data_IF_314812311897
#
_entry.id   IF_314812311897
#
_cell.length_a   1.000
_cell.length_b   1.000
_cell.length_c   1.000
_cell.angle_alpha   90.00
_cell.angle_beta   90.00
_cell.angle_gamma   90.00
#
_symmetry.space_group_name_H-M   'P 1'
#
loop_
_entity.id
_entity.type
_entity.pdbx_description
1 polymer ?
#
# COMPACT_ATOMS: atom_id res chain seq x y z
N UNK A 1 13.23 19.53 20.41
CA UNK A 1 12.13 19.06 20.51
C UNK A 1 10.81 19.40 20.69
N UNK A 2 10.98 20.83 20.84
CA UNK A 2 9.47 21.34 21.01
C UNK A 2 8.49 22.31 19.93
N UNK A 3 9.09 21.72 18.89
CA UNK A 3 7.81 22.29 17.91
C UNK A 3 6.81 21.94 17.60
N UNK A 4 6.07 20.69 18.45
CA UNK A 4 4.85 20.52 18.30
C UNK A 4 4.53 19.54 19.18
N UNK A 5 5.34 19.66 20.82
CA UNK A 5 4.77 19.59 22.29
C UNK A 5 4.74 18.13 22.26
N UNK A 6 5.30 17.04 21.56
CA UNK A 6 4.46 15.46 21.16
C UNK A 6 6.24 14.66 21.22
N UNK A 7 6.80 13.69 21.83
CA UNK A 7 7.86 13.30 21.93
C UNK A 7 7.40 11.91 21.42
N UNK A 8 7.53 12.13 19.84
CA UNK A 8 7.40 10.72 19.27
C UNK A 8 8.70 9.97 18.90
N UNK A 9 8.58 8.82 19.21
CA UNK A 9 9.84 7.46 18.94
C UNK A 9 9.49 6.34 17.97
N UNK A 10 9.71 5.57 17.36
CA UNK A 10 9.27 4.73 16.71
C UNK A 10 8.15 3.64 17.12
N UNK A 11 8.52 3.55 18.68
CA UNK A 11 7.84 2.71 19.62
C UNK A 11 6.42 3.38 19.71
N UNK A 12 6.22 4.59 19.91
CA UNK A 12 4.99 5.31 20.27
C UNK A 12 4.21 6.25 19.24
N UNK A 13 5.14 5.99 17.88
CA UNK A 13 4.54 7.09 16.31
C UNK A 13 2.88 6.11 16.71
N UNK A 14 1.89 7.23 15.91
CA UNK A 14 0.53 6.39 15.86
C UNK A 14 0.68 5.77 14.55
N UNK A 15 -0.03 4.44 15.14
CA UNK A 15 -0.17 3.71 13.78
C UNK A 15 -1.54 3.78 13.07
N UNK A 16 -1.97 3.54 11.66
CA UNK A 16 -3.10 4.12 11.23
C UNK A 16 -3.29 5.18 11.45
N UNK A 17 -2.26 6.29 10.40
CA UNK A 17 -2.75 7.79 10.56
C UNK A 17 -3.20 8.32 9.47
N UNK A 18 -4.45 8.73 9.45
CA UNK A 18 -5.26 8.50 7.79
C UNK A 18 -4.58 9.74 7.55
N UNK A 19 -4.18 10.96 7.66
CA UNK A 19 -3.42 12.19 6.83
C UNK A 19 -2.65 11.58 6.01
N UNK A 20 -2.03 10.78 6.65
CA UNK A 20 -0.25 9.76 5.95
C UNK A 20 -0.90 9.00 4.96
N UNK A 21 -2.31 8.22 5.00
CA UNK A 21 -2.91 7.50 4.01
C UNK A 21 -2.85 8.28 2.99
N UNK A 22 -3.48 9.65 3.47
CA UNK A 22 -4.72 10.82 2.19
C UNK A 22 -3.15 11.58 1.10
N UNK A 23 -1.90 11.77 1.81
CA UNK A 23 -0.83 11.83 1.76
C UNK A 23 -0.24 10.78 0.22
N UNK A 24 -0.17 9.38 0.97
CA UNK A 24 0.24 8.38 -0.09
C UNK A 24 -0.84 8.15 -1.26
N UNK A 25 -2.15 8.74 -0.88
CA UNK A 25 -2.85 8.58 -2.29
C UNK A 25 -3.14 9.67 -3.44
N UNK A 26 -2.42 10.61 -2.55
CA UNK A 26 -2.31 11.39 -3.79
C UNK A 26 -1.04 11.69 -4.24
N UNK A 27 -0.25 10.47 -4.00
CA UNK A 27 1.34 10.61 -4.79
C UNK A 27 2.42 11.13 -4.09
N UNK A 28 2.15 11.83 -2.87
CA UNK A 28 3.21 12.86 -1.97
C UNK A 28 4.05 11.99 -1.23
N UNK A 29 4.86 11.46 -1.99
CA UNK A 29 5.85 10.51 -1.20
C UNK A 29 7.02 10.83 -1.73
N UNK A 30 7.93 11.61 -2.19
CA UNK A 30 8.91 12.19 -2.26
C UNK A 30 9.18 12.41 -1.00
N UNK A 31 10.96 11.13 -0.78
CA UNK A 31 11.51 11.34 0.53
C UNK A 31 11.45 10.32 1.81
N UNK A 32 9.61 9.54 1.14
CA UNK A 32 9.16 8.49 1.73
C UNK A 32 9.86 7.10 1.60
N UNK A 33 10.58 6.66 2.21
CA UNK A 33 11.59 5.39 2.34
C UNK A 33 10.60 4.44 1.49
N UNK A 34 11.44 3.88 0.83
CA UNK A 34 10.66 2.78 -0.21
C UNK A 34 9.34 2.94 -1.12
N UNK A 35 8.49 4.38 -0.88
CA UNK A 35 7.60 4.45 -1.86
C UNK A 35 7.78 5.69 -2.45
N UNK A 36 9.11 6.19 -2.96
CA UNK A 36 9.19 7.80 -3.43
C UNK A 36 9.03 7.29 -5.34
N UNK A 37 9.92 6.43 -5.77
CA UNK A 37 9.97 5.98 -7.23
C UNK A 37 9.49 6.27 -8.17
N UNK A 38 9.33 6.72 -9.49
CA UNK A 38 8.26 6.96 -10.38
C UNK A 38 7.22 5.60 -10.54
N UNK A 39 7.81 4.35 -10.32
CA UNK A 39 6.57 3.15 -10.35
C UNK A 39 5.81 3.37 -9.38
N UNK A 40 5.87 3.81 -7.94
CA UNK A 40 5.53 3.77 -6.38
C UNK A 40 4.44 4.81 -7.27
N UNK A 41 5.01 6.09 -7.47
CA UNK A 41 3.91 7.58 -7.08
C UNK A 41 3.38 7.32 -8.49
N UNK A 42 3.63 6.32 -9.64
CA UNK A 42 2.30 6.03 -10.84
C UNK A 42 1.30 5.54 -9.89
N UNK A 43 1.77 4.27 -9.20
CA UNK A 43 0.73 3.20 -8.58
C UNK A 43 -0.03 3.60 -7.49
N UNK A 44 0.34 4.16 -6.48
CA UNK A 44 -0.31 4.74 -5.37
C UNK A 44 -1.45 5.11 -5.31
N UNK A 45 -2.06 6.11 -6.04
CA UNK A 45 -3.05 6.92 -6.59
C UNK A 45 -3.93 6.05 -6.84
N UNK A 46 -4.09 4.70 -7.79
CA UNK A 46 -4.60 3.63 -8.14
C UNK A 46 -4.94 2.97 -6.93
N UNK A 47 -3.79 2.46 -6.08
CA UNK A 47 -3.82 1.45 -5.17
C UNK A 47 -4.67 1.76 -4.05
N UNK A 48 -4.65 3.61 -3.64
CA UNK A 48 -5.43 4.03 -2.33
C UNK A 48 -4.95 3.39 -1.39
N UNK A 49 -3.61 3.58 -0.61
CA UNK A 49 -3.58 2.70 0.89
C UNK A 49 -4.64 3.18 2.09
N UNK A 50 -4.95 2.45 2.51
CA UNK A 50 -5.91 2.83 3.85
C UNK A 50 -5.51 2.03 5.38
N UNK A 51 -4.34 1.04 5.28
CA UNK A 51 -3.88 0.33 6.36
C UNK A 51 -2.29 0.08 5.93
N UNK A 52 -1.98 -0.58 7.29
CA UNK A 52 0.35 -0.48 7.19
C UNK A 52 0.06 -1.71 5.72
N UNK A 53 -0.88 -2.63 5.82
CA UNK A 53 -0.66 -3.75 4.72
C UNK A 53 -1.25 -3.58 3.66
N UNK A 54 -1.66 -2.72 3.42
CA UNK A 54 -1.44 -2.07 1.76
C UNK A 54 0.16 -2.18 1.42
N UNK A 55 0.80 -0.93 2.68
CA UNK A 55 1.92 -0.98 1.86
C UNK A 55 3.23 -1.89 1.88
N UNK A 56 2.59 -3.08 2.21
CA UNK A 56 3.31 -4.04 2.57
C UNK A 56 3.25 -4.88 1.04
N UNK A 57 2.02 -4.87 0.80
CA UNK A 57 1.39 -5.37 -0.86
C UNK A 57 2.14 -4.32 -1.97
N UNK A 58 2.21 -3.29 -1.16
CA UNK A 58 2.56 -2.24 -2.46
C UNK A 58 3.73 -2.30 -2.79
N UNK A 59 4.98 -2.36 -2.15
CA UNK A 59 6.01 -2.47 -1.88
C UNK A 59 6.62 -3.73 -2.47
N UNK A 60 5.48 -5.05 -2.76
CA UNK A 60 5.94 -6.07 -3.11
C UNK A 60 5.59 -6.26 -4.61
N UNK A 61 4.17 -6.08 -4.92
CA UNK A 61 3.80 -5.80 -6.24
C UNK A 61 4.38 -4.90 -7.31
N UNK A 62 5.16 -3.65 -6.60
CA UNK A 62 5.70 -2.72 -7.73
C UNK A 62 7.40 -3.09 -7.44
N UNK A 63 7.57 -4.00 -8.34
CA UNK A 63 8.86 -5.05 -8.45
C UNK A 63 9.14 -5.30 -10.23
N UNK A 64 10.10 -5.58 -10.74
CA UNK A 64 10.22 -6.18 -12.17
C UNK A 64 9.49 -7.83 -12.30
N UNK A 65 9.39 -8.73 -11.31
CA UNK A 65 9.12 -9.64 -11.85
C UNK A 65 7.04 -9.75 -11.44
N UNK A 66 6.56 -9.38 -10.49
CA UNK A 66 4.93 -9.21 -10.69
C UNK A 66 4.55 -8.48 -11.76
N UNK A 67 4.79 -6.91 -12.19
CA UNK A 67 5.10 -6.22 -13.23
C UNK A 67 5.19 -6.61 -14.72
N UNK A 68 6.23 -7.82 -14.92
CA UNK A 68 6.48 -8.36 -16.16
C UNK A 68 5.43 -9.46 -16.17
N UNK A 69 5.59 -10.19 -15.23
CA UNK A 69 4.25 -11.26 -14.95
C UNK A 69 2.65 -10.76 -15.02
N UNK A 70 2.45 -9.31 -15.05
CA UNK A 70 1.47 -8.89 -15.41
C UNK A 70 0.72 -8.72 -14.12
N UNK A 71 1.04 -9.01 -12.94
CA UNK A 71 0.05 -9.67 -11.69
C UNK A 71 -0.67 -8.27 -11.66
N UNK A 72 -0.14 -7.07 -11.79
CA UNK A 72 -0.50 -5.67 -10.77
C UNK A 72 -1.92 -4.96 -11.56
N UNK A 73 -2.79 -5.39 -12.42
CA UNK A 73 -4.00 -4.83 -12.99
C UNK A 73 -5.11 -6.52 -12.14
N UNK A 74 -4.74 -7.97 -12.61
CA UNK A 74 -5.71 -8.54 -11.66
C UNK A 74 -5.58 -7.77 -10.14
N UNK A 75 -4.32 -7.66 -9.25
CA UNK A 75 -4.69 -7.13 -8.36
C UNK A 75 -5.10 -5.86 -8.11
N UNK A 76 -5.40 -4.85 -8.46
CA UNK A 76 -6.02 -3.52 -8.23
C UNK A 76 -7.31 -3.64 -8.65
N UNK A 77 -7.51 -4.75 -10.20
CA UNK A 77 -9.15 -4.59 -10.14
C UNK A 77 -9.89 -5.64 -9.39
N UNK A 78 -9.40 -6.39 -8.23
CA UNK A 78 -10.25 -7.31 -7.51
C UNK A 78 -10.41 -6.56 -6.23
N UNK A 79 -8.94 -5.36 -5.62
CA UNK A 79 -9.06 -4.59 -4.70
C UNK A 79 -10.41 -3.71 -4.68
N UNK A 80 -10.70 -2.95 -5.99
CA UNK A 80 -11.26 -2.49 -6.64
C UNK A 80 -12.53 -2.54 -6.77
N UNK A 81 -12.91 -4.14 -6.66
CA UNK A 81 -13.99 -4.67 -6.83
C UNK A 81 -14.94 -4.90 -8.12
N UNK A 82 -13.54 -4.78 -8.78
CA UNK A 82 -13.78 -4.61 -10.65
C UNK A 82 -13.57 -6.05 -11.42
N UNK A 83 -13.36 -7.23 -10.48
CA UNK A 83 -13.09 -8.63 -10.68
C UNK A 83 -13.37 -9.42 -9.62
N UNK A 84 -14.09 -10.51 -9.60
CA UNK A 84 -14.41 -11.55 -8.24
C UNK A 84 -12.50 -12.18 -7.95
N UNK A 85 -12.47 -12.44 -6.57
CA UNK A 85 -11.37 -13.12 -6.25
C UNK A 85 -11.93 -14.44 -6.28
N UNK A 86 -11.07 -15.19 -7.26
CA UNK A 86 -11.65 -16.84 -7.52
C UNK A 86 -11.34 -17.63 -6.13
N UNK A 87 -12.32 -18.66 -6.25
CA UNK A 87 -12.15 -19.61 -5.09
C UNK A 87 -11.32 -20.51 -4.83
N UNK A 88 -9.72 -20.13 -4.43
CA UNK A 88 -9.25 -21.56 -4.35
C UNK A 88 -9.62 -22.43 -2.98
N UNK A 89 -10.83 -22.49 -2.37
CA UNK A 89 -11.24 -23.27 -1.45
C UNK A 89 -10.51 -22.51 -0.09
N UNK A 90 -11.36 -23.27 1.11
CA UNK A 90 -11.65 -22.63 2.09
C UNK A 90 -9.95 -22.13 2.95
N UNK A 91 -9.47 -23.30 2.62
CA UNK A 91 -7.81 -23.08 3.37
C UNK A 91 -7.28 -22.46 2.51
N UNK A 92 -7.23 -22.13 1.36
CA UNK A 92 -6.74 -20.83 0.81
C UNK A 92 -7.28 -19.65 0.99
N UNK A 93 -8.34 -19.11 1.09
CA UNK A 93 -9.11 -18.36 1.46
C UNK A 93 -9.12 -17.95 2.67
N UNK A 94 -8.56 -18.54 3.60
CA UNK A 94 -7.98 -18.40 5.41
C UNK A 94 -7.02 -17.47 5.21
N UNK A 95 -6.00 -17.72 4.50
CA UNK A 95 -4.76 -17.69 4.16
C UNK A 95 -4.50 -15.57 3.23
N UNK A 96 -5.56 -15.67 2.16
CA UNK A 96 -5.49 -14.61 1.55
C UNK A 96 -6.27 -13.51 1.96
N UNK A 97 -7.47 -13.72 2.96
CA UNK A 97 -8.46 -12.84 3.34
C UNK A 97 -7.32 -11.41 3.50
#
# INVERSE_FOLDING_TARGET
>A
AEHRGARLTLANVPAEDEPVYDMLCRADAIGVFQVESRAQLNFLPRMRPRKFYDLVCEVAIVRPGPIQGGMVHPFLNRRMGREPIEDLGPALMEVLA
#
